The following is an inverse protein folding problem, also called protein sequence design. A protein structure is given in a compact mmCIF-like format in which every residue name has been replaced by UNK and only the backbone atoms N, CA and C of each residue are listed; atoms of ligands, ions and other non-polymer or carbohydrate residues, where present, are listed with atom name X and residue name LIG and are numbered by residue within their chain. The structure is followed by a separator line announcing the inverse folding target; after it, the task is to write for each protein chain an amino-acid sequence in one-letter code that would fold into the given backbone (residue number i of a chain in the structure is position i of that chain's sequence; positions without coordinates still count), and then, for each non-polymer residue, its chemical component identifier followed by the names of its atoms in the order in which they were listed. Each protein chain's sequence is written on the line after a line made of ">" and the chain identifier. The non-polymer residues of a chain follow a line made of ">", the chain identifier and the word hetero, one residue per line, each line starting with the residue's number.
data_IF_764925172908
#
_entry.id   IF_764925172908
#
_cell.length_a   1.000
_cell.length_b   1.000
_cell.length_c   1.000
_cell.angle_alpha   90.00
_cell.angle_beta   90.00
_cell.angle_gamma   90.00
#
_symmetry.space_group_name_H-M   'P 1'
#
loop_
_entity.id
_entity.type
_entity.pdbx_description
1 polymer ?
#
# COMPACT_ATOMS: atom_id res chain seq x y z
N UNK A 1 3.03 20.80 17.25
CA UNK A 1 3.40 20.68 18.80
C UNK A 1 3.72 19.00 18.96
N UNK A 2 3.79 18.70 20.29
CA UNK A 2 4.56 17.29 20.45
C UNK A 2 4.74 16.20 20.11
N UNK A 3 3.49 15.71 18.95
CA UNK A 3 3.03 14.59 18.04
C UNK A 3 4.08 15.11 16.67
N UNK A 4 4.19 16.23 16.16
CA UNK A 4 4.88 16.37 15.53
C UNK A 4 6.31 16.39 15.26
N UNK A 5 6.85 16.21 16.52
CA UNK A 5 7.87 16.22 17.25
C UNK A 5 8.59 15.69 17.10
N UNK A 6 8.06 14.14 17.46
CA UNK A 6 7.74 12.40 17.63
C UNK A 6 8.11 12.02 16.06
N UNK A 7 7.30 12.43 15.36
CA UNK A 7 7.04 11.99 13.94
C UNK A 7 8.49 12.28 13.55
N UNK A 8 9.04 13.88 14.14
CA UNK A 8 10.90 14.09 13.43
C UNK A 8 11.89 13.03 13.82
N UNK A 9 11.78 13.10 15.18
CA UNK A 9 12.34 12.27 15.83
C UNK A 9 12.54 10.90 15.24
N UNK A 10 11.38 10.14 15.21
CA UNK A 10 11.31 8.58 14.44
C UNK A 10 12.35 8.92 13.00
N UNK A 11 11.40 9.81 12.15
CA UNK A 11 12.40 9.93 10.90
C UNK A 11 13.70 10.05 10.37
N UNK A 12 14.52 11.07 11.76
CA UNK A 12 15.59 11.03 11.93
C UNK A 12 16.63 9.63 12.64
N UNK A 13 16.06 9.54 13.48
CA UNK A 13 16.17 7.97 13.97
C UNK A 13 16.37 7.26 12.94
N UNK A 14 15.49 6.53 12.46
CA UNK A 14 15.39 5.92 11.19
C UNK A 14 16.48 6.18 9.93
N UNK A 15 16.37 7.34 9.32
CA UNK A 15 17.62 8.21 9.04
C UNK A 15 18.87 7.20 8.97
N UNK A 16 19.06 7.67 10.86
CA UNK A 16 20.26 7.56 10.96
C UNK A 16 20.89 5.75 10.78
N UNK A 17 19.76 4.67 11.01
CA UNK A 17 19.77 3.73 11.18
C UNK A 17 20.10 3.11 9.55
N UNK A 18 19.56 3.79 8.35
CA UNK A 18 19.35 3.20 7.21
C UNK A 18 21.11 3.91 7.00
N UNK A 19 21.84 5.16 7.07
CA UNK A 19 23.07 4.99 6.91
C UNK A 19 23.69 4.21 7.47
N UNK A 20 23.76 3.90 8.74
CA UNK A 20 24.82 3.22 9.49
C UNK A 20 24.54 1.59 9.52
N UNK A 21 23.45 1.11 8.49
CA UNK A 21 23.25 -0.13 8.49
C UNK A 21 24.50 -0.60 7.48
N UNK A 22 24.94 -1.43 7.70
CA UNK A 22 26.10 -2.41 6.58
C UNK A 22 25.39 -3.38 5.36
N UNK A 23 24.14 -3.27 5.58
CA UNK A 23 23.02 -4.08 4.38
C UNK A 23 23.47 -3.64 3.40
N UNK A 24 23.55 -5.06 2.56
CA UNK A 24 23.82 -4.29 0.55
C UNK A 24 22.60 -4.06 0.81
N UNK A 25 20.86 -4.35 0.20
CA UNK A 25 19.67 -4.10 0.15
C UNK A 25 19.05 -3.38 1.10
N UNK A 26 19.32 -2.08 0.79
CA UNK A 26 18.57 -0.88 2.07
C UNK A 26 17.51 -0.19 1.09
N UNK A 27 17.02 -1.14 -0.35
CA UNK A 27 15.89 -0.54 -0.96
C UNK A 27 14.52 -0.33 -0.10
N UNK A 28 13.93 -1.48 0.47
CA UNK A 28 13.11 -1.24 1.15
C UNK A 28 12.61 -0.36 2.01
N UNK A 29 14.04 -0.06 3.13
CA UNK A 29 13.83 0.73 4.45
C UNK A 29 13.79 2.26 3.72
N UNK A 30 14.25 2.04 2.41
CA UNK A 30 14.47 3.59 1.95
C UNK A 30 13.26 3.85 1.27
N UNK A 31 12.75 2.78 0.85
CA UNK A 31 10.95 3.31 0.33
C UNK A 31 10.34 3.86 1.29
N UNK A 32 10.32 2.73 2.23
CA UNK A 32 8.96 2.77 3.70
C UNK A 32 9.53 4.70 4.41
N UNK A 33 10.74 4.62 4.71
CA UNK A 33 11.57 6.30 5.36
C UNK A 33 10.88 6.90 3.81
N UNK A 34 10.49 6.98 2.76
CA UNK A 34 10.31 8.01 2.16
C UNK A 34 8.39 8.20 2.40
N UNK A 35 7.89 7.22 2.58
CA UNK A 35 6.56 6.87 2.98
C UNK A 35 6.41 7.86 4.29
N UNK A 36 7.03 7.29 5.21
CA UNK A 36 7.77 8.13 6.76
C UNK A 36 7.28 9.33 6.78
N UNK A 37 8.10 10.13 5.59
CA UNK A 37 8.46 11.44 5.06
C UNK A 37 7.11 11.91 4.88
N UNK A 38 6.36 11.59 3.90
CA UNK A 38 5.20 11.62 3.42
C UNK A 38 3.66 11.66 4.62
N UNK A 39 3.90 10.72 5.38
CA UNK A 39 2.78 10.75 6.99
C UNK A 39 3.68 11.77 7.50
N UNK A 40 4.61 12.24 7.65
CA UNK A 40 4.84 13.17 8.46
C UNK A 40 4.59 14.61 7.94
N UNK A 41 4.19 15.13 6.51
CA UNK A 41 3.88 15.85 6.15
C UNK A 41 2.52 16.02 5.71
N UNK A 42 1.66 14.94 6.38
CA UNK A 42 -0.20 14.70 5.75
C UNK A 42 -0.28 15.36 8.01
N UNK A 43 0.88 14.98 8.68
CA UNK A 43 0.18 15.63 10.10
C UNK A 43 0.59 16.83 10.17
N UNK A 44 1.80 17.41 9.54
CA UNK A 44 1.97 18.84 9.78
C UNK A 44 1.11 20.05 8.81
N UNK A 45 0.53 19.34 7.81
CA UNK A 45 -0.23 19.81 7.02
C UNK A 45 -1.50 20.17 7.49
N UNK A 46 -2.16 18.74 8.33
CA UNK A 46 -3.11 19.09 9.62
C UNK A 46 -3.34 19.62 10.62
N UNK A 47 -1.80 19.79 11.20
CA UNK A 47 -1.66 20.75 11.98
C UNK A 47 -1.73 22.14 11.76
N UNK A 48 -0.81 22.85 10.66
CA UNK A 48 -1.22 24.13 10.58
C UNK A 48 -2.80 24.95 9.87
N UNK A 49 -3.21 23.30 8.81
CA UNK A 49 -4.28 23.79 8.06
C UNK A 49 -5.29 23.52 8.39
N UNK A 50 -5.52 22.30 9.63
CA UNK A 50 -6.42 21.72 10.16
C UNK A 50 -7.38 21.46 9.04
N UNK A 51 -9.05 21.50 9.51
CA UNK A 51 -9.88 21.08 8.39
C UNK A 51 -9.81 21.43 6.62
N UNK A 52 -9.13 22.79 7.07
CA UNK A 52 -9.13 22.55 5.18
C UNK A 52 -7.93 21.49 4.65
N UNK A 53 -6.91 21.06 5.37
CA UNK A 53 -5.55 19.89 4.76
C UNK A 53 -6.65 18.51 4.67
N UNK A 54 -7.94 18.75 4.87
CA UNK A 54 -8.51 17.12 5.13
C UNK A 54 -8.81 16.09 3.89
N UNK A 55 -8.72 16.91 2.73
CA UNK A 55 -8.73 16.34 1.67
C UNK A 55 -7.16 15.74 1.11
N UNK A 56 -6.13 16.83 1.70
CA UNK A 56 -4.54 16.13 1.15
C UNK A 56 -4.39 14.69 2.19
N UNK A 57 -4.82 15.59 3.83
CA UNK A 57 -4.55 14.55 4.82
C UNK A 57 -5.16 12.61 4.65
N UNK A 58 -6.66 12.94 3.97
CA UNK A 58 -6.87 11.94 3.12
C UNK A 58 -6.35 10.95 2.17
N UNK A 59 -6.05 11.81 1.13
CA UNK A 59 -5.55 11.06 -0.04
C UNK A 59 -4.31 10.51 0.31
N UNK A 60 -3.20 12.15 0.50
CA UNK A 60 -1.64 11.54 0.41
C UNK A 60 -1.65 10.57 2.07
N UNK A 61 -2.25 10.55 3.22
CA UNK A 61 -2.09 9.79 4.22
C UNK A 61 -2.57 8.09 3.81
N UNK A 62 -3.51 7.64 2.66
CA UNK A 62 -3.83 6.37 2.27
C UNK A 62 -3.03 6.28 1.11
N UNK A 63 -2.82 6.66 0.41
CA UNK A 63 -2.25 6.66 -1.11
C UNK A 63 -1.13 6.71 -1.38
N UNK A 64 -0.21 7.72 -0.36
CA UNK A 64 1.06 8.18 -0.85
C UNK A 64 1.76 7.66 0.94
N UNK A 65 1.35 7.27 2.04
CA UNK A 65 2.09 6.93 3.01
C UNK A 65 1.67 5.40 3.83
N UNK A 66 0.36 4.93 4.14
CA UNK A 66 -0.09 3.77 4.58
C UNK A 66 -0.04 2.91 3.47
N UNK A 67 -0.76 3.13 2.24
CA UNK A 67 -0.73 1.97 1.43
C UNK A 67 0.82 1.48 0.73
N UNK A 68 1.83 2.56 0.42
CA UNK A 68 3.64 2.09 0.08
C UNK A 68 3.88 1.07 1.55
N UNK A 69 3.53 1.58 2.83
CA UNK A 69 4.26 1.19 3.90
C UNK A 69 3.85 -0.51 3.77
N UNK A 70 2.74 -0.72 3.50
CA UNK A 70 1.88 -2.01 3.77
C UNK A 70 2.61 -2.95 2.59
N UNK A 71 2.38 -2.59 1.20
CA UNK A 71 3.34 -3.48 0.44
C UNK A 71 4.54 -3.33 0.38
N UNK A 72 5.23 -2.64 0.89
CA UNK A 72 6.44 -2.99 1.09
C UNK A 72 7.14 -3.78 1.86
N UNK A 73 6.23 -3.65 3.35
CA UNK A 73 6.53 -5.21 4.25
C UNK A 73 5.87 -6.26 3.18
N UNK A 74 4.56 -6.22 2.67
CA UNK A 74 3.80 -7.67 2.13
C UNK A 74 4.94 -8.13 0.70
N UNK A 75 5.48 -7.27 0.40
CA UNK A 75 6.87 -7.60 -0.65
C UNK A 75 7.90 -8.50 -0.25
N UNK A 76 8.17 -8.03 0.78
CA UNK A 76 8.85 -8.72 1.77
C UNK A 76 9.12 -10.03 2.08
N UNK A 77 7.48 -9.81 3.03
CA UNK A 77 7.37 -10.74 4.15
C UNK A 77 6.68 -12.02 3.87
N UNK A 78 5.88 -11.67 2.79
CA UNK A 78 4.96 -12.94 2.00
C UNK A 78 5.67 -13.66 1.39
N UNK A 79 6.59 -13.44 0.41
CA UNK A 79 7.94 -14.73 0.16
C UNK A 79 8.34 -15.26 0.68
N UNK A 80 8.94 -14.41 1.46
CA UNK A 80 9.90 -15.03 2.72
C UNK A 80 9.18 -16.10 3.73
N UNK A 81 7.76 -15.73 3.85
CA UNK A 81 7.14 -17.00 5.26
C UNK A 81 6.77 -17.78 4.27
N UNK A 82 6.23 -17.56 3.20
CA UNK A 82 5.47 -18.64 2.18
C UNK A 82 6.91 -19.92 1.84
N UNK A 83 7.79 -19.00 1.35
CA UNK A 83 8.70 -19.87 1.05
C UNK A 83 9.77 -20.82 1.81
N UNK A 84 9.55 -20.00 3.53
CA UNK A 84 10.08 -21.06 4.32
C UNK A 84 9.05 -22.01 4.83
N UNK A 85 7.94 -22.55 4.93
CA UNK A 85 6.71 -22.82 5.37
C UNK A 85 6.61 -24.04 4.19
N UNK A 86 6.55 -23.49 3.25
CA UNK A 86 5.74 -24.23 1.58
C UNK A 86 6.92 -24.45 1.41
N UNK A 87 6.85 -26.27 0.84
CA UNK A 87 8.01 -26.57 -0.26
C UNK A 87 7.65 -26.15 -1.53
N UNK A 88 8.56 -26.13 -2.29
CA UNK A 88 8.71 -25.56 -3.65
C UNK A 88 7.79 -24.69 -3.90
N UNK A 89 7.52 -23.31 -3.21
CA UNK A 89 7.59 -22.48 -3.51
C UNK A 89 8.53 -21.20 -4.02
N UNK A 90 8.59 -20.71 -4.88
CA UNK A 90 10.06 -19.73 -4.61
C UNK A 90 9.64 -18.09 -3.98
N UNK A 91 10.56 -17.58 -3.65
CA UNK A 91 10.48 -16.54 -2.77
C UNK A 91 10.25 -14.91 -4.16
N UNK A 92 9.55 -15.14 -5.24
CA UNK A 92 9.44 -14.26 -6.36
C UNK A 92 9.24 -13.03 -5.94
N UNK A 93 10.35 -12.05 -5.84
CA UNK A 93 10.33 -10.51 -5.51
C UNK A 93 11.32 -9.36 -6.31
N UNK A 94 11.28 -9.34 -7.55
CA UNK A 94 11.94 -8.65 -8.25
C UNK A 94 11.52 -7.13 -7.97
N UNK A 95 12.75 -6.32 -7.86
CA UNK A 95 12.74 -5.21 -7.79
C UNK A 95 12.35 -4.21 -8.15
N UNK A 96 11.40 -4.27 -9.51
CA UNK A 96 10.13 -3.59 -10.10
C UNK A 96 8.98 -4.09 -10.06
N UNK A 97 8.76 -5.47 -9.22
CA UNK A 97 7.59 -5.48 -8.87
C UNK A 97 7.23 -4.44 -7.55
N UNK A 98 7.98 -4.72 -6.58
CA UNK A 98 7.90 -3.43 -5.32
C UNK A 98 7.80 -1.85 -6.02
N UNK A 99 8.22 -1.61 -7.22
CA UNK A 99 7.77 -0.57 -7.42
C UNK A 99 6.87 -0.23 -8.07
N UNK A 100 6.19 -1.05 -8.86
CA UNK A 100 4.85 -1.12 -9.64
C UNK A 100 3.62 -1.00 -8.33
N UNK A 101 3.75 -1.80 -7.45
CA UNK A 101 3.03 -1.75 -6.00
C UNK A 101 3.34 -0.64 -5.07
N UNK A 102 3.90 0.38 -5.18
CA UNK A 102 4.32 1.45 -4.54
C UNK A 102 3.53 2.26 -5.49
N UNK A 103 3.99 2.25 -7.06
CA UNK A 103 3.75 3.76 -7.98
C UNK A 103 2.76 3.32 -8.02
N UNK A 104 1.62 2.46 -8.05
CA UNK A 104 0.17 2.63 -8.45
C UNK A 104 -0.66 3.27 -7.56
N UNK A 105 -0.83 2.76 -6.22
CA UNK A 105 -1.37 3.39 -4.92
C UNK A 105 -0.85 5.06 -4.99
N UNK A 106 0.17 5.64 -5.79
CA UNK A 106 0.83 6.88 -5.31
C UNK A 106 0.28 7.53 -6.12
N UNK A 107 -0.19 6.88 -7.82
CA UNK A 107 -0.62 7.08 -9.05
C UNK A 107 -1.97 7.27 -8.80
N UNK A 108 -2.71 6.58 -8.02
CA UNK A 108 -4.19 6.44 -7.88
C UNK A 108 -4.37 8.15 -7.03
N UNK A 109 -3.42 8.02 -6.01
CA UNK A 109 -3.60 9.28 -4.86
C UNK A 109 -3.19 10.70 -5.85
N UNK A 110 -2.44 10.63 -6.54
CA UNK A 110 -2.13 11.89 -7.59
C UNK A 110 -3.18 12.04 -8.85
N UNK A 111 -4.19 11.21 -9.37
CA UNK A 111 -5.21 11.35 -10.02
C UNK A 111 -6.43 11.73 -9.23
N UNK A 112 -6.61 10.81 -8.26
CA UNK A 112 -7.71 11.80 -7.40
C UNK A 112 -7.50 13.10 -7.13
N UNK A 113 -6.36 13.51 -6.28
CA UNK A 113 -6.02 15.18 -5.75
C UNK A 113 -5.94 15.60 -7.10
N UNK A 114 -5.97 15.18 -8.27
CA UNK A 114 -5.87 16.20 -9.69
C UNK A 114 -7.19 16.13 -9.89
N UNK A 115 -8.71 16.04 -9.34
CA UNK A 115 -9.44 15.92 -9.78
C UNK A 115 -10.31 14.91 -10.94
N UNK A 116 -8.72 13.89 -11.62
CA UNK A 116 -9.04 12.76 -12.51
C UNK A 116 -9.68 11.73 -11.53
N UNK A 117 -10.54 11.49 -11.06
CA UNK A 117 -10.60 10.16 -10.53
C UNK A 117 -11.26 9.58 -11.37
N UNK A 118 -12.16 10.12 -13.08
CA UNK A 118 -12.54 8.97 -13.82
C UNK A 118 -11.45 8.33 -14.16
N UNK A 119 -10.46 8.52 -14.44
CA UNK A 119 -9.38 7.47 -14.74
C UNK A 119 -8.76 6.93 -14.10
N UNK A 120 -8.67 6.97 -13.05
CA UNK A 120 -8.35 5.53 -12.05
C UNK A 120 -8.01 4.70 -12.44
N UNK A 121 -8.57 3.89 -13.12
CA UNK A 121 -8.73 2.14 -13.62
C UNK A 121 -7.71 2.37 -14.30
N UNK A 122 -7.39 3.23 -14.77
CA UNK A 122 -5.99 3.01 -16.14
C UNK A 122 -4.87 2.03 -15.01
N UNK A 123 -4.88 2.40 -13.91
CA UNK A 123 -3.92 2.04 -12.87
C UNK A 123 -4.56 1.06 -11.76
N UNK A 124 -6.05 1.00 -11.01
CA UNK A 124 -6.29 0.10 -10.92
C UNK A 124 -6.24 -1.06 -11.05
N UNK A 125 -7.31 -1.17 -12.28
CA UNK A 125 -7.65 -2.69 -13.01
C UNK A 125 -6.19 -3.28 -12.91
N UNK A 126 -4.87 -2.76 -13.56
CA UNK A 126 -3.76 -3.55 -14.21
C UNK A 126 -2.80 -3.65 -12.53
N UNK A 127 -3.22 -2.81 -11.40
CA UNK A 127 -3.07 -3.38 -10.14
C UNK A 127 -3.61 -4.75 -9.62
N UNK A 128 -4.62 -4.33 -9.66
CA UNK A 128 -6.10 -5.26 -9.13
C UNK A 128 -5.58 -6.67 -9.54
N UNK A 129 -5.59 -7.12 -11.06
CA UNK A 129 -4.60 -8.02 -11.94
C UNK A 129 -3.48 -8.44 -11.27
N UNK A 130 -2.35 -8.11 -11.19
CA UNK A 130 -0.86 -8.18 -10.86
C UNK A 130 -1.09 -8.96 -10.02
N UNK A 131 -2.29 -7.93 -8.53
CA UNK A 131 -1.63 -8.53 -7.02
C UNK A 131 -2.68 -9.62 -7.13
N UNK A 132 -4.18 -10.01 -7.94
CA UNK A 132 -4.34 -11.50 -7.86
C UNK A 132 -3.47 -12.54 -8.75
N UNK A 133 -2.58 -12.39 -9.43
CA UNK A 133 -1.38 -13.03 -10.14
C UNK A 133 -0.47 -13.18 -9.14
N UNK A 134 0.21 -12.61 -8.33
CA UNK A 134 0.75 -12.91 -7.29
C UNK A 134 0.43 -13.44 -5.65
N UNK A 135 -0.50 -13.25 -5.99
CA UNK A 135 -1.47 -14.02 -4.46
C UNK A 135 -1.71 -15.57 -4.98
N UNK A 136 -1.18 -15.74 -6.78
CA UNK A 136 -1.44 -17.73 -6.75
C UNK A 136 -0.09 -17.30 -6.92
N UNK A 137 1.20 -17.20 -7.36
CA UNK A 137 2.49 -17.08 -7.68
C UNK A 137 3.00 -17.41 -6.36
N UNK A 138 2.18 -16.68 -5.48
CA UNK A 138 2.94 -16.72 -3.78
C UNK A 138 3.02 -18.19 -2.91
N UNK A 139 1.78 -18.46 -3.62
CA UNK A 139 1.43 -19.82 -2.90
C UNK A 139 0.23 -19.56 -2.02
N UNK A 140 -1.00 -18.74 -2.59
CA UNK A 140 -2.26 -18.64 -1.77
C UNK A 140 -2.62 -19.45 -0.92
N UNK A 141 -3.46 -20.77 -1.94
CA UNK A 141 -3.71 -21.99 -1.46
C UNK A 141 -3.09 -22.80 -0.48
N UNK A 142 -1.77 -23.10 -0.25
CA UNK A 142 -0.94 -23.70 0.32
C UNK A 142 -1.01 -22.89 1.66
N UNK A 143 -0.99 -21.39 1.71
CA UNK A 143 -0.90 -20.62 2.92
C UNK A 143 -1.60 -20.94 3.75
N UNK A 144 -2.84 -21.55 3.08
CA UNK A 144 -4.06 -21.67 4.30
C UNK A 144 -3.96 -22.97 5.01
N UNK A 145 -2.73 -23.77 5.12
CA UNK A 145 -2.28 -25.01 5.77
C UNK A 145 -2.08 -24.25 7.15
N UNK A 146 -1.41 -22.85 6.96
CA UNK A 146 -0.88 -22.07 8.08
C UNK A 146 -1.54 -21.17 8.70
N UNK A 147 -2.20 -21.02 9.79
CA UNK A 147 -2.78 -20.07 10.46
C UNK A 147 -2.56 -18.48 10.14
N UNK A 148 -1.23 -18.31 10.87
CA UNK A 148 -0.36 -17.04 10.57
C UNK A 148 -0.56 -16.67 8.91
N UNK A 149 0.86 -17.41 8.26
CA UNK A 149 0.75 -17.32 6.79
C UNK A 149 -0.96 -17.38 6.17
N UNK A 150 -2.22 -17.62 6.40
CA UNK A 150 -2.97 -17.40 5.73
C UNK A 150 -3.86 -16.10 5.98
N UNK A 151 -3.39 -15.54 7.08
CA UNK A 151 -4.03 -14.36 7.75
C UNK A 151 -3.24 -13.31 6.53
N UNK A 152 -1.63 -13.09 6.87
CA UNK A 152 -1.13 -12.26 5.52
C UNK A 152 -1.59 -12.70 4.35
N UNK A 153 -1.99 -13.76 3.69
CA UNK A 153 -2.21 -13.83 2.79
C UNK A 153 -3.54 -13.13 2.18
N UNK A 154 -4.12 -13.37 3.30
CA UNK A 154 -5.82 -12.80 3.11
C UNK A 154 -5.83 -11.25 3.28
N UNK A 155 -5.08 -10.49 3.88
CA UNK A 155 -4.79 -9.33 3.85
C UNK A 155 -4.35 -8.91 2.53
N UNK A 156 -3.35 -9.32 2.17
CA UNK A 156 -2.90 -9.28 0.20
C UNK A 156 -4.08 -9.43 -0.89
N UNK A 157 -4.98 -10.55 -0.39
CA UNK A 157 -6.01 -10.75 -1.50
C UNK A 157 -6.84 -9.42 -1.15
N UNK A 158 -7.26 -9.10 -0.11
CA UNK A 158 -7.87 -7.60 0.54
C UNK A 158 -7.47 -6.58 -0.69
N UNK A 159 -6.15 -6.67 -0.21
CA UNK A 159 -5.58 -5.64 -0.67
C UNK A 159 -5.62 -5.56 -2.69
N UNK A 160 -5.62 -6.42 -3.27
CA UNK A 160 -6.10 -6.54 -4.19
C UNK A 160 -7.86 -5.90 -4.74
N UNK A 161 -8.69 -6.92 -3.94
CA UNK A 161 -10.09 -6.17 -4.02
C UNK A 161 -10.22 -5.08 -4.14
N UNK A 162 -9.51 -4.09 -2.96
CA UNK A 162 -9.41 -3.05 -2.62
C UNK A 162 -9.37 -1.91 -4.18
N UNK A 163 -8.19 -2.32 -5.36
CA UNK A 163 -7.66 -2.17 -6.28
C UNK A 163 -8.81 -2.36 -7.42
N UNK A 164 -9.56 -3.54 -7.50
CA UNK A 164 -10.52 -4.00 -8.17
C UNK A 164 -12.04 -3.13 -7.94
N UNK A 165 -11.88 -3.10 -6.55
CA UNK A 165 -13.27 -1.79 -6.31
C UNK A 165 -13.51 -0.65 -6.48
N UNK A 166 -11.78 -0.19 -6.73
CA UNK A 166 -11.48 1.62 -7.30
C UNK A 166 -11.89 1.52 -8.76
N UNK A 167 -10.80 0.93 -9.11
CA UNK A 167 -11.04 0.65 -10.66
C UNK A 167 -12.63 0.34 -11.45
N UNK A 168 -13.25 -0.46 -10.49
CA UNK A 168 -14.65 -0.73 -11.15
C UNK A 168 -15.69 0.85 -11.10
N UNK A 169 -15.36 1.67 -9.85
CA UNK A 169 -16.14 2.60 -9.12
C UNK A 169 -15.84 3.63 -10.40
N UNK A 170 -14.45 3.84 -10.52
CA UNK A 170 -14.28 4.59 -12.00
C UNK A 170 -14.93 4.50 -13.26
N UNK A 171 -14.52 3.07 -13.46
CA UNK A 171 -15.68 2.80 -14.84
C UNK A 171 -16.90 2.91 -14.92
N UNK A 172 -17.54 2.73 -13.57
CA UNK A 172 -19.25 3.08 -13.64
C UNK A 172 -19.46 4.22 -13.88
N UNK A 173 -18.94 5.32 -12.58
CA UNK A 173 -18.30 6.71 -13.36
C UNK A 173 -18.64 7.31 -14.35
N UNK A 174 -17.76 6.56 -15.22
CA UNK A 174 -17.42 7.20 -16.89
C UNK A 174 -18.88 6.61 -17.04
N UNK A 175 -19.47 5.30 -16.92
CA UNK A 175 -20.45 4.91 -18.21
C UNK A 175 -21.69 5.89 -17.24
N UNK A 176 -21.66 6.53 -16.13
CA UNK A 176 -22.90 7.03 -16.22
C UNK A 176 -23.86 6.53 -14.63
N UNK A 177 -23.41 5.00 -14.27
CA UNK A 177 -24.08 4.37 -13.21
C UNK A 177 -23.35 4.95 -11.49
N UNK A 178 -24.13 4.74 -11.02
CA UNK A 178 -23.49 5.07 -9.42
C UNK A 178 -22.22 3.92 -9.02
N UNK A 179 -21.48 4.76 -8.76
CA UNK A 179 -20.13 4.00 -8.30
C UNK A 179 -20.72 3.40 -6.94
N UNK A 180 -19.43 3.10 -6.64
CA UNK A 180 -18.94 1.87 -5.15
C UNK A 180 -18.26 3.32 -4.43
N UNK A 181 -18.69 4.18 -3.94
CA UNK A 181 -17.97 5.34 -3.46
C UNK A 181 -17.07 4.79 -1.86
N UNK A 182 -17.48 3.86 -1.27
CA UNK A 182 -16.72 3.44 -0.31
C UNK A 182 -16.28 2.00 -0.16
N UNK A 183 -16.02 1.15 -1.20
CA UNK A 183 -16.11 -0.36 -1.16
C UNK A 183 -15.01 -0.32 -1.52
N UNK A 184 -13.88 0.46 -1.85
CA UNK A 184 -12.44 0.56 -1.83
C UNK A 184 -11.64 0.81 -0.21
N UNK A 185 -12.32 1.33 -0.18
CA UNK A 185 -11.60 2.05 1.15
C UNK A 185 -12.29 1.16 2.17
N UNK A 186 -13.55 0.22 2.09
CA UNK A 186 -13.56 -0.83 3.39
C UNK A 186 -12.77 -2.00 3.23
N UNK A 187 -12.43 -2.30 1.75
CA UNK A 187 -11.90 -3.65 1.29
C UNK A 187 -10.23 -3.07 1.79
N UNK A 188 -10.23 -1.86 1.79
CA UNK A 188 -8.36 -1.35 2.21
C UNK A 188 -8.16 -1.42 3.69
N UNK A 189 -9.31 -0.74 4.50
CA UNK A 189 -9.19 -0.19 5.65
C UNK A 189 -9.55 -1.48 6.41
N UNK A 190 -10.83 -2.61 6.25
CA UNK A 190 -11.19 -3.60 7.37
C UNK A 190 -11.08 -4.90 6.68
N UNK A 191 -11.03 -5.19 5.14
CA UNK A 191 -10.18 -6.27 4.56
C UNK A 191 -8.52 -6.50 4.93
N UNK A 192 -7.91 -5.54 4.03
CA UNK A 192 -6.53 -5.39 4.41
C UNK A 192 -5.96 -4.98 5.28
N UNK A 193 -5.91 -4.52 6.63
CA UNK A 193 -5.43 -3.43 7.38
C UNK A 193 -5.80 -4.19 8.72
N UNK A 194 -7.02 -4.87 9.03
CA UNK A 194 -7.37 -5.93 9.81
C UNK A 194 -7.31 -7.08 9.99
N UNK A 195 -6.86 -7.83 9.02
CA UNK A 195 -5.98 -9.05 9.00
C UNK A 195 -4.77 -9.25 9.70
#
# INVERSE_FOLDING_TARGET
>A
GAYSAGWLGLALVFYRLIRASDADDKLHAILVFGALCVGASVVAAFALFGPAAHGWVKGAGLWAFLLPVFVTVCHRMIPFFTASVVPFVNAFRPSWLLVAMIGAPVAHGVLEGMEQAAWTWIVDLPMAALMLWLTVRWGFMQSLANRLLAMLHIGFVWYAIGFLLAGAHSLLALAGFPGLPFGALHALAIGCASS
#
